data_IF_280247800137
#
_entry.id   IF_280247800137
#
_cell.length_a   1.000
_cell.length_b   1.000
_cell.length_c   1.000
_cell.angle_alpha   90.00
_cell.angle_beta   90.00
_cell.angle_gamma   90.00
#
_symmetry.space_group_name_H-M   'P 1'
#
loop_
_entity.id
_entity.type
_entity.pdbx_description
1 polymer ?
#
# COMPACT_ATOMS: atom_id res chain seq x y z
N UNK A 1 -7.87 -10.78 15.84
CA UNK A 1 -7.53 -12.77 15.68
C UNK A 1 -8.92 -12.79 14.82
N UNK A 2 -9.19 -13.86 13.71
CA UNK A 2 -10.23 -14.08 13.27
C UNK A 2 -10.44 -13.05 11.96
N UNK A 3 -11.59 -13.31 11.46
CA UNK A 3 -11.63 -12.41 10.10
C UNK A 3 -12.56 -11.19 10.84
N UNK A 4 -12.83 -10.13 9.68
CA UNK A 4 -13.16 -9.03 10.11
C UNK A 4 -14.49 -8.76 10.61
N UNK A 5 -15.80 -9.90 9.97
CA UNK A 5 -17.07 -10.07 10.35
C UNK A 5 -17.25 -10.85 11.30
N UNK A 6 -16.27 -11.33 12.29
CA UNK A 6 -16.63 -12.34 13.48
C UNK A 6 -16.35 -11.41 14.95
N UNK A 7 -17.27 -11.65 15.36
CA UNK A 7 -18.74 -12.10 15.74
C UNK A 7 -19.49 -11.19 14.87
N UNK A 8 -19.34 -9.74 14.08
CA UNK A 8 -19.97 -9.44 13.35
C UNK A 8 -18.38 -7.94 12.89
N UNK A 9 -19.40 -7.29 12.10
CA UNK A 9 -18.28 -5.98 11.57
C UNK A 9 -18.22 -5.09 11.99
N UNK A 10 -18.30 -5.29 13.33
CA UNK A 10 -17.93 -3.82 14.51
C UNK A 10 -16.85 -4.26 15.28
N UNK A 11 -16.02 -5.55 14.59
CA UNK A 11 -14.76 -6.31 15.55
C UNK A 11 -13.60 -5.35 15.59
N UNK A 12 -13.02 -4.54 14.35
CA UNK A 12 -12.06 -3.64 14.39
C UNK A 12 -12.05 -2.14 15.00
N UNK A 13 -13.66 -1.64 14.99
CA UNK A 13 -13.78 -0.69 15.60
C UNK A 13 -13.88 -1.09 17.07
N UNK A 14 -14.18 -2.08 17.95
CA UNK A 14 -14.24 -2.55 19.38
C UNK A 14 -12.65 -2.53 19.58
N UNK A 15 -12.22 -2.92 18.47
CA UNK A 15 -10.49 -3.13 18.88
C UNK A 15 -9.78 -1.85 19.01
N UNK A 16 -10.00 -1.20 17.83
CA UNK A 16 -9.61 0.66 18.20
C UNK A 16 -10.23 1.08 19.07
N UNK A 17 -11.59 1.19 19.76
CA UNK A 17 -12.14 1.76 20.75
C UNK A 17 -11.11 1.56 22.46
N UNK A 18 -11.55 0.18 22.49
CA UNK A 18 -10.75 -0.84 23.43
C UNK A 18 -9.54 -0.58 23.84
N UNK A 19 -8.29 0.08 22.85
CA UNK A 19 -7.03 -0.16 23.16
C UNK A 19 -6.37 1.04 22.78
N UNK A 20 -7.55 1.97 22.31
CA UNK A 20 -7.21 3.72 21.60
C UNK A 20 -6.04 3.51 20.49
N UNK A 21 -6.08 2.64 19.66
CA UNK A 21 -5.36 2.61 18.67
C UNK A 21 -5.34 3.92 18.04
N UNK A 22 -4.22 3.84 17.36
CA UNK A 22 -3.41 5.61 16.85
C UNK A 22 -3.57 5.89 15.29
N UNK A 23 -3.32 4.47 14.80
CA UNK A 23 -3.44 3.96 13.69
C UNK A 23 -4.09 2.80 13.36
N UNK A 24 -4.90 2.63 12.14
CA UNK A 24 -5.75 1.12 11.51
C UNK A 24 -5.34 1.28 9.98
N UNK A 25 -4.36 -0.01 9.85
CA UNK A 25 -3.80 -0.40 8.73
C UNK A 25 -4.52 -1.65 8.34
N UNK A 26 -5.05 -1.73 7.19
CA UNK A 26 -5.24 -3.43 6.84
C UNK A 26 -5.69 -3.14 5.14
N UNK A 27 -6.37 -3.59 4.94
CA UNK A 27 -6.61 -3.93 3.04
C UNK A 27 -7.90 -3.48 2.72
N UNK A 28 -7.75 -3.10 1.49
CA UNK A 28 -8.80 -2.45 0.58
C UNK A 28 -10.07 -3.49 0.60
N UNK A 29 -9.95 -4.65 0.47
CA UNK A 29 -10.99 -5.86 0.36
C UNK A 29 -11.56 -5.62 1.73
N UNK A 30 -10.91 -5.27 2.69
CA UNK A 30 -11.84 -5.42 4.47
C UNK A 30 -12.80 -4.60 4.66
N UNK A 31 -12.10 -3.07 3.68
CA UNK A 31 -12.47 -1.77 3.65
C UNK A 31 -13.99 -2.30 2.96
N UNK A 32 -13.67 -2.49 2.07
CA UNK A 32 -14.78 -2.93 1.27
C UNK A 32 -16.07 -3.62 1.74
N UNK A 33 -15.79 -5.04 1.87
CA UNK A 33 -16.33 -5.88 2.57
C UNK A 33 -17.12 -4.82 4.09
N UNK A 34 -16.47 -4.31 4.79
CA UNK A 34 -17.25 -3.76 6.29
C UNK A 34 -18.49 -2.62 5.48
N UNK A 35 -17.47 -1.53 4.38
CA UNK A 35 -18.43 -0.69 4.07
C UNK A 35 -19.56 -1.03 3.16
N UNK A 36 -19.87 -1.83 2.41
CA UNK A 36 -21.10 -2.93 2.04
C UNK A 36 -22.30 -2.81 3.62
N UNK A 37 -21.83 -2.99 4.29
CA UNK A 37 -22.70 -3.06 5.37
C UNK A 37 -23.19 -1.64 5.79
N UNK A 38 -23.08 -0.77 4.75
CA UNK A 38 -23.06 0.50 5.99
C UNK A 38 -22.45 0.86 7.33
N UNK A 39 -22.99 1.83 7.72
CA UNK A 39 -22.68 2.30 9.00
C UNK A 39 -23.04 1.67 10.30
N UNK A 40 -24.32 1.13 10.20
CA UNK A 40 -24.97 0.44 11.22
C UNK A 40 -23.65 -0.35 12.25
N UNK A 41 -22.39 -0.54 11.83
CA UNK A 41 -21.76 -1.32 12.73
C UNK A 41 -20.39 -0.65 13.30
N UNK A 42 -20.25 0.30 12.55
CA UNK A 42 -19.35 1.70 13.21
C UNK A 42 -20.03 2.40 14.11
N UNK A 43 -21.50 2.68 13.78
CA UNK A 43 -22.04 3.59 14.87
C UNK A 43 -21.86 3.07 16.16
N UNK A 44 -21.07 4.22 17.26
CA UNK A 44 -21.63 4.42 18.50
C UNK A 44 -20.07 3.64 19.04
N UNK A 45 -18.98 3.48 18.10
CA UNK A 45 -17.55 3.16 18.78
C UNK A 45 -16.84 4.42 18.66
N UNK A 46 -16.00 4.85 19.66
CA UNK A 46 -15.01 6.09 19.80
C UNK A 46 -13.59 5.44 19.02
N UNK A 47 -13.24 6.14 17.89
CA UNK A 47 -12.43 6.31 16.73
C UNK A 47 -11.70 7.12 17.34
N UNK A 48 -11.69 8.42 18.30
CA UNK A 48 -11.01 9.52 18.17
C UNK A 48 -9.89 9.46 18.43
N UNK A 49 -9.48 8.18 18.98
CA UNK A 49 -7.71 7.92 18.91
C UNK A 49 -6.86 8.21 17.56
N UNK A 50 -7.59 7.80 17.03
CA UNK A 50 -7.17 7.24 15.40
C UNK A 50 -6.57 8.90 14.68
N UNK A 51 -5.23 8.70 14.22
CA UNK A 51 -4.86 10.35 13.58
C UNK A 51 -4.53 9.55 12.16
N UNK A 52 -4.02 8.00 12.09
CA UNK A 52 -3.75 7.65 11.07
C UNK A 52 -4.56 6.50 10.15
N UNK A 53 -4.73 6.60 8.69
CA UNK A 53 -5.33 5.23 8.65
C UNK A 53 -4.75 4.76 7.28
N UNK A 54 -3.89 3.29 6.68
CA UNK A 54 -3.59 3.01 5.89
C UNK A 54 -3.59 1.55 5.38
N UNK A 55 -3.86 1.47 4.01
CA UNK A 55 -4.18 0.51 3.45
C UNK A 55 -2.71 -0.06 2.70
N UNK A 56 -2.77 -1.66 2.53
CA UNK A 56 -2.23 -2.42 1.97
C UNK A 56 -2.38 -3.43 0.77
N UNK A 57 -1.68 -4.48 0.21
CA UNK A 57 -1.81 -5.43 -0.74
C UNK A 57 -2.97 -5.03 -2.03
N UNK A 58 -3.20 -4.19 -2.41
CA UNK A 58 -3.93 -3.78 -3.66
C UNK A 58 -4.25 -2.66 -3.80
N UNK A 59 -4.52 -1.82 -4.98
CA UNK A 59 -4.47 -0.34 -4.65
C UNK A 59 -6.35 -0.11 -4.22
N UNK A 60 -6.73 0.73 -3.61
CA UNK A 60 -7.75 0.92 -2.68
C UNK A 60 -8.59 2.21 -3.98
N UNK A 61 -10.14 1.41 -4.18
CA UNK A 61 -10.48 2.16 -5.03
C UNK A 61 -11.18 3.51 -4.49
N UNK A 62 -11.89 4.68 -5.14
CA UNK A 62 -12.38 5.42 -4.80
C UNK A 62 -12.97 5.67 -3.50
N UNK A 63 -14.41 4.95 -3.95
CA UNK A 63 -15.54 5.07 -3.17
C UNK A 63 -15.06 4.10 -2.35
N UNK A 64 -14.49 3.25 -1.82
CA UNK A 64 -13.97 2.77 -0.61
C UNK A 64 -12.89 3.79 0.15
N UNK A 65 -12.42 4.51 -0.51
CA UNK A 65 -11.35 5.20 -0.40
C UNK A 65 -12.01 6.35 0.54
N UNK A 66 -12.99 7.29 -0.27
CA UNK A 66 -13.69 8.14 0.48
C UNK A 66 -14.34 7.59 1.82
N UNK A 67 -15.44 6.27 1.48
CA UNK A 67 -16.14 5.53 2.82
C UNK A 67 -15.03 5.67 4.30
N UNK A 68 -13.87 5.20 3.62
CA UNK A 68 -12.84 5.10 4.82
C UNK A 68 -12.27 6.09 5.67
N UNK A 69 -12.13 7.66 4.70
CA UNK A 69 -11.57 8.92 5.40
C UNK A 69 -12.76 8.97 5.79
N UNK A 70 -14.15 9.20 5.04
CA UNK A 70 -15.36 10.10 6.39
C UNK A 70 -15.60 9.30 7.35
N UNK A 71 -15.89 8.05 7.27
CA UNK A 71 -16.80 7.34 8.31
C UNK A 71 -15.51 6.85 9.08
N UNK A 72 -14.52 6.22 9.45
CA UNK A 72 -13.65 5.85 9.77
C UNK A 72 -12.50 7.17 10.86
N UNK A 73 -12.21 7.97 9.57
CA UNK A 73 -11.36 8.68 9.73
C UNK A 73 -12.08 10.34 10.01
N UNK A 74 -13.36 10.34 9.95
CA UNK A 74 -14.10 11.30 10.91
C UNK A 74 -13.57 12.78 9.78
N UNK A 75 -12.88 12.21 8.74
CA UNK A 75 -12.61 13.42 7.71
C UNK A 75 -11.56 14.00 8.18
N UNK A 76 -10.48 13.36 9.28
CA UNK A 76 -9.30 14.17 9.31
C UNK A 76 -8.05 13.18 9.57
N UNK A 77 -8.71 12.06 9.41
CA UNK A 77 -7.09 11.24 9.44
C UNK A 77 -7.11 10.89 8.04
N UNK A 78 -5.11 11.48 7.62
CA UNK A 78 -4.79 10.98 6.37
C UNK A 78 -5.03 9.69 5.74
N UNK A 79 -4.93 8.86 5.26
CA UNK A 79 -4.94 7.66 4.44
C UNK A 79 -4.04 7.45 3.61
N UNK A 80 -2.52 6.98 3.97
CA UNK A 80 -1.50 6.51 3.22
C UNK A 80 -2.07 5.21 3.04
N UNK A 81 -1.96 5.02 1.49
CA UNK A 81 -1.75 3.87 0.49
C UNK A 81 -0.57 3.60 0.70
N UNK A 82 -0.19 1.81 0.50
CA UNK A 82 1.15 1.77 0.64
C UNK A 82 1.78 0.54 -0.45
N UNK A 83 2.45 0.89 -1.08
CA UNK A 83 2.94 -0.23 -1.90
C UNK A 83 4.07 -1.06 -1.09
N UNK A 84 4.64 -2.14 -1.05
CA UNK A 84 5.44 -3.19 -0.98
C UNK A 84 5.36 -4.53 -1.37
N UNK A 85 6.38 -5.44 -0.94
CA UNK A 85 5.94 -6.83 -1.11
C UNK A 85 6.58 -7.46 -0.07
N UNK A 86 6.03 -8.58 0.12
CA UNK A 86 6.59 -9.64 1.26
C UNK A 86 8.47 -9.67 0.97
N UNK A 87 8.97 -9.93 -0.10
CA UNK A 87 10.50 -9.63 -0.42
C UNK A 87 10.89 -8.51 -0.33
N UNK A 88 10.34 -7.27 -0.57
CA UNK A 88 11.09 -5.93 -0.18
C UNK A 88 10.82 -5.64 1.28
N UNK A 89 10.36 -6.31 2.11
CA UNK A 89 10.88 -6.02 3.42
C UNK A 89 10.29 -5.14 4.46
N UNK A 90 9.71 -4.10 3.70
CA UNK A 90 9.49 -2.96 4.02
C UNK A 90 8.64 -1.76 2.99
N UNK A 91 8.03 -1.08 2.73
CA UNK A 91 7.54 0.14 2.26
C UNK A 91 8.19 0.63 1.24
N UNK A 92 7.93 0.46 0.24
CA UNK A 92 8.31 1.02 -0.95
C UNK A 92 8.26 2.14 -1.64
N UNK A 93 7.30 2.20 -1.87
CA UNK A 93 6.09 3.98 -2.77
C UNK A 93 5.10 3.92 -1.44
N UNK A 94 5.17 5.32 -0.89
CA UNK A 94 3.95 5.58 -0.12
C UNK A 94 3.89 7.21 0.11
N UNK A 95 2.54 7.47 0.62
CA UNK A 95 2.70 8.95 0.94
C UNK A 95 3.26 9.36 2.08
N UNK A 96 3.35 10.77 2.84
CA UNK A 96 3.85 10.78 4.28
C UNK A 96 2.98 11.84 4.87
N UNK A 97 1.97 11.67 5.74
CA UNK A 97 0.99 12.29 6.46
C UNK A 97 2.04 13.64 6.28
N UNK A 98 0.76 14.59 6.25
CA UNK A 98 1.59 16.64 6.25
C UNK A 98 2.58 16.35 5.58
N UNK A 99 3.64 15.64 4.64
CA UNK A 99 4.94 16.36 3.35
C UNK A 99 4.09 15.85 2.20
N UNK A 100 3.96 14.88 2.06
CA UNK A 100 3.13 14.00 0.59
C UNK A 100 1.91 13.77 0.65
N UNK A 101 1.32 15.00 -0.33
CA UNK A 101 -0.56 14.61 -0.18
C UNK A 101 -0.63 12.86 -0.82
N UNK A 102 -1.55 12.79 -0.29
CA UNK A 102 -2.30 11.46 -0.75
C UNK A 102 -3.63 11.56 -1.12
N UNK A 103 -3.45 10.56 -2.33
CA UNK A 103 -4.23 10.75 -3.26
C UNK A 103 -4.99 8.67 -3.50
N UNK A 104 -6.42 9.10 -3.86
CA UNK A 104 -6.79 8.24 -3.70
C UNK A 104 -6.43 7.38 -5.31
N UNK A 105 -5.92 5.78 -4.72
CA UNK A 105 -5.52 4.74 -6.12
C UNK A 105 -4.32 4.76 -6.56
N UNK A 106 -3.19 6.11 -5.49
CA UNK A 106 -1.93 5.87 -5.72
C UNK A 106 -1.13 6.34 -4.45
N UNK A 107 -0.22 4.89 -4.71
CA UNK A 107 0.89 5.08 -3.21
C UNK A 107 1.82 5.76 -3.30
N UNK A 108 1.96 6.84 -4.15
CA UNK A 108 2.13 8.17 -4.62
C UNK A 108 4.18 8.23 -4.92
N UNK A 109 4.59 8.42 -3.72
CA UNK A 109 6.09 8.99 -3.97
C UNK A 109 7.24 7.59 -3.15
N UNK A 110 8.13 7.66 -3.96
CA UNK A 110 9.45 6.56 -3.63
C UNK A 110 9.44 6.76 -1.80
N UNK A 111 9.62 5.73 -1.22
CA UNK A 111 10.09 6.02 0.45
C UNK A 111 11.63 6.06 0.00
N UNK A 112 11.92 6.88 1.50
CA UNK A 112 13.20 7.73 1.31
C UNK A 112 14.11 6.39 1.17
N UNK A 113 15.26 6.83 0.44
CA UNK A 113 16.53 5.84 -0.28
C UNK A 113 16.08 4.38 -1.06
N UNK A 114 14.42 4.53 -1.15
CA UNK A 114 13.89 3.76 -2.94
C UNK A 114 14.05 4.28 -4.13
N UNK A 115 14.56 3.96 -5.06
CA UNK A 115 14.45 4.25 -6.52
C UNK A 115 13.94 3.29 -7.38
N UNK A 116 12.91 3.60 -7.48
CA UNK A 116 12.01 2.96 -8.38
C UNK A 116 11.87 3.42 -9.98
N UNK A 117 11.81 2.62 -10.89
CA UNK A 117 12.28 2.97 -12.54
C UNK A 117 11.08 1.89 -12.92
N UNK A 118 10.40 2.52 -14.15
CA UNK A 118 9.18 2.22 -15.10
C UNK A 118 10.50 1.36 -16.13
N UNK A 119 9.79 0.00 -16.71
CA UNK A 119 10.75 -0.62 -18.13
C UNK A 119 10.10 -0.72 -18.59
N UNK A 120 10.39 -0.86 -19.81
CA UNK A 120 9.70 -1.46 -20.85
C UNK A 120 9.96 -3.11 -20.84
N UNK A 121 9.62 -3.60 -21.83
CA UNK A 121 9.40 -5.27 -21.99
C UNK A 121 11.04 -5.33 -22.24
N UNK A 122 11.50 -4.54 -23.22
CA UNK A 122 12.88 -4.41 -23.90
C UNK A 122 13.89 -4.07 -22.84
N UNK A 123 13.57 -3.77 -21.98
CA UNK A 123 14.34 -2.73 -20.46
C UNK A 123 14.74 -1.26 -20.19
N UNK A 124 14.17 -0.84 -21.34
CA UNK A 124 14.56 1.04 -21.89
C UNK A 124 13.82 1.49 -20.36
N UNK A 125 14.16 2.28 -20.13
CA UNK A 125 13.49 3.41 -18.74
C UNK A 125 12.30 3.75 -19.82
N UNK A 126 10.98 4.01 -19.10
CA UNK A 126 9.67 5.38 -19.05
C UNK A 126 9.91 5.76 -18.67
N UNK A 127 10.07 7.31 -19.57
CA UNK A 127 10.10 8.53 -18.63
C UNK A 127 8.23 9.31 -18.82
N UNK A 128 8.05 8.78 -20.15
CA UNK A 128 6.88 9.49 -20.08
C UNK A 128 5.54 9.00 -19.33
N UNK A 129 5.05 10.31 -18.59
CA UNK A 129 3.78 9.94 -17.78
C UNK A 129 2.22 8.94 -18.60
N UNK A 130 1.87 8.69 -17.42
CA UNK A 130 0.13 7.86 -18.38
C UNK A 130 0.86 6.65 -18.49
N UNK A 131 2.06 6.25 -19.49
CA UNK A 131 2.51 4.76 -20.31
C UNK A 131 2.55 3.97 -18.98
N UNK A 132 1.92 2.58 -18.56
CA UNK A 132 2.31 1.70 -18.22
C UNK A 132 3.59 0.93 -18.64
N UNK A 133 4.26 0.48 -17.38
CA UNK A 133 5.48 -0.47 -17.85
C UNK A 133 5.87 -1.39 -16.54
N UNK A 134 6.84 -2.19 -16.26
CA UNK A 134 7.64 -2.83 -15.41
C UNK A 134 8.03 -2.51 -13.89
N UNK A 135 7.14 -2.37 -12.64
CA UNK A 135 8.28 -1.94 -11.79
C UNK A 135 9.30 -2.56 -11.39
N UNK A 136 10.34 -1.90 -11.54
CA UNK A 136 11.76 -2.29 -11.36
C UNK A 136 12.36 -1.48 -10.27
N UNK A 137 13.24 -1.71 -9.21
CA UNK A 137 14.05 -1.25 -8.20
C UNK A 137 15.43 -0.84 -8.60
N UNK A 138 16.08 -0.15 -8.74
CA UNK A 138 17.14 0.30 -9.51
C UNK A 138 18.27 0.06 -8.49
N UNK A 139 18.36 0.46 -7.24
CA UNK A 139 19.33 0.38 -6.32
C UNK A 139 19.04 -1.02 -5.17
N UNK A 140 19.94 -1.28 -4.09
CA UNK A 140 19.60 -2.35 -3.20
C UNK A 140 19.09 -0.93 -1.83
N UNK A 141 17.91 -1.50 -1.34
CA UNK A 141 17.09 -0.83 -0.01
C UNK A 141 17.32 -1.54 1.36
N UNK A 142 17.61 -0.81 2.13
CA UNK A 142 17.88 -1.34 3.78
C UNK A 142 17.29 -2.74 4.09
N UNK A 143 15.65 -2.63 3.81
CA UNK A 143 14.91 -4.02 3.88
C UNK A 143 15.72 -5.05 3.02
N UNK A 144 15.75 -4.65 2.03
CA UNK A 144 16.08 -6.18 0.79
C UNK A 144 16.59 -7.31 1.08
N UNK A 145 15.51 -8.24 0.98
CA UNK A 145 15.76 -9.78 1.03
C UNK A 145 17.28 -9.82 0.42
N UNK A 146 18.13 -10.44 0.86
CA UNK A 146 19.77 -11.28 0.51
C UNK A 146 19.84 -12.55 -0.24
N UNK A 147 18.33 -13.03 0.11
CA UNK A 147 17.89 -15.10 -0.58
C UNK A 147 16.50 -15.09 -0.24
N UNK A 148 16.91 -16.20 -0.83
CA UNK A 148 15.17 -17.25 -0.39
C UNK A 148 16.56 -18.49 0.75
N UNK A 149 15.48 -18.66 1.98
CA UNK A 149 16.28 -19.59 2.57
C UNK A 149 16.77 -20.90 1.84
N UNK A 150 17.62 -21.44 2.11
CA UNK A 150 18.09 -22.89 1.10
C UNK A 150 18.19 -22.21 -0.46
N UNK A 151 17.79 -21.69 -0.79
CA UNK A 151 17.50 -21.92 -2.42
C UNK A 151 17.94 -20.15 -3.17
N UNK A 152 19.23 -19.62 -2.81
CA UNK A 152 19.92 -18.84 -3.85
C UNK A 152 19.32 -18.19 -5.21
N UNK A 153 19.80 -19.43 -5.84
CA UNK A 153 20.02 -19.27 -7.50
C UNK A 153 18.00 -18.87 -7.31
N UNK A 154 17.16 -19.54 -7.00
CA UNK A 154 15.52 -19.14 -7.31
C UNK A 154 16.03 -17.82 -6.85
N UNK A 155 16.35 -17.15 -5.82
CA UNK A 155 16.27 -15.93 -5.12
C UNK A 155 16.59 -14.77 -7.07
N UNK A 156 17.59 -15.07 -7.26
CA UNK A 156 18.47 -14.37 -8.39
C UNK A 156 17.51 -14.89 -9.83
N UNK A 157 16.82 -15.86 -9.96
CA UNK A 157 16.29 -16.08 -11.19
C UNK A 157 14.99 -15.68 -11.44
N UNK A 158 14.59 -15.39 -9.70
CA UNK A 158 12.81 -14.83 -9.67
C UNK A 158 13.08 -13.58 -10.14
N UNK A 159 13.84 -12.62 -9.24
CA UNK A 159 13.91 -11.43 -9.09
C UNK A 159 14.98 -10.41 -10.07
N UNK A 160 15.90 -10.93 -10.76
CA UNK A 160 17.01 -10.34 -11.25
C UNK A 160 17.78 -10.98 -12.60
N UNK A 161 16.88 -11.99 -13.10
CA UNK A 161 16.96 -12.36 -14.27
C UNK A 161 16.31 -11.75 -15.63
N UNK A 162 15.27 -11.18 -15.28
CA UNK A 162 14.28 -10.64 -16.70
C UNK A 162 15.19 -8.97 -16.73
N UNK A 163 15.74 -8.38 -15.81
CA UNK A 163 16.68 -6.79 -15.91
C UNK A 163 17.68 -7.24 -15.21
N UNK A 164 18.86 -6.94 -16.22
CA UNK A 164 20.26 -7.14 -15.64
C UNK A 164 20.27 -5.62 -14.28
N UNK A 165 20.96 -6.54 -13.42
CA UNK A 165 21.16 -5.59 -12.58
C UNK A 165 20.17 -4.40 -11.77
N UNK A 166 18.77 -4.97 -11.80
CA UNK A 166 17.61 -4.28 -11.25
C UNK A 166 16.69 -5.72 -10.53
N UNK A 167 15.92 -5.56 -9.39
CA UNK A 167 14.95 -6.17 -8.83
C UNK A 167 13.48 -5.73 -9.47
N UNK A 168 13.22 -6.93 -10.15
CA UNK A 168 12.04 -6.92 -11.06
C UNK A 168 10.98 -7.39 -9.99
N UNK A 169 9.86 -6.69 -9.89
CA UNK A 169 9.13 -6.67 -8.47
C UNK A 169 7.69 -7.39 -8.86
N UNK A 170 7.83 -7.81 -10.90
CA UNK A 170 6.60 -8.20 -11.14
C UNK A 170 4.96 -7.45 -11.63
N UNK A 171 5.21 -6.25 -10.76
CA UNK A 171 3.96 -5.59 -11.11
C UNK A 171 4.37 -4.28 -12.43
N UNK A 172 3.04 -3.90 -12.75
CA UNK A 172 2.93 -3.23 -13.69
C UNK A 172 2.76 -1.72 -12.79
N UNK A 173 3.20 -0.11 -13.27
CA UNK A 173 3.34 1.02 -12.86
C UNK A 173 2.80 1.74 -13.98
N UNK A 174 2.62 3.15 -13.44
CA UNK A 174 2.77 4.28 -14.49
C UNK A 174 2.75 5.33 -13.70
N UNK A 175 3.66 6.46 -14.10
CA UNK A 175 3.79 7.92 -13.24
C UNK A 175 2.67 8.52 -13.94
N UNK A 176 1.83 9.76 -12.66
CA UNK A 176 1.19 10.82 -12.88
C UNK A 176 1.81 11.77 -12.54
N UNK A 177 2.02 12.98 -13.33
CA UNK A 177 2.49 14.24 -13.02
C UNK A 177 2.96 14.42 -11.60
N UNK A 178 3.86 14.28 -10.93
CA UNK A 178 4.56 14.17 -9.24
C UNK A 178 3.86 13.00 -8.72
N UNK A 179 3.44 11.61 -9.08
CA UNK A 179 3.39 10.79 -8.36
C UNK A 179 3.40 9.31 -8.94
N UNK A 180 3.07 8.07 -8.16
CA UNK A 180 3.80 6.83 -8.78
C UNK A 180 2.19 6.22 -8.29
N UNK A 181 1.80 5.82 -9.70
CA UNK A 181 0.60 4.36 -9.45
C UNK A 181 1.10 2.99 -9.82
N UNK A 182 0.43 2.31 -9.23
CA UNK A 182 1.30 0.80 -8.89
C UNK A 182 0.50 -0.20 -8.54
#
# INVERSE_FOLDING_TARGET
EGIPSYPNYSRFWQIIEKYKGNQFYTAPTAIRAIAKQGNKFLNGYDLTSLKVLGTVGEPINIEAWDWYYKNVGNSRCPIVDTWWQTETGGIMISSIPNVIPDKPTFATKPFLGVQPIILSESGDEIFEYEKVGKLCISFPWPSMARTIWGDHKRYINTYYSTYKNKYFTGDGAYKEIGRAHV
#
